data_IF_406632175478
#
_entry.id   IF_406632175478
#
_cell.length_a   1.000
_cell.length_b   1.000
_cell.length_c   1.000
_cell.angle_alpha   90.00
_cell.angle_beta   90.00
_cell.angle_gamma   90.00
#
_symmetry.space_group_name_H-M   'P 1'
#
loop_
_entity.id
_entity.type
_entity.pdbx_description
1 polymer ?
#
# COMPACT_ATOMS: atom_id res chain seq x y z
N UNK A 1 -20.90 25.34 -10.67
CA UNK A 1 -19.72 25.26 -9.47
C UNK A 1 -19.15 23.27 -9.80
N UNK A 2 -18.29 23.18 -9.82
CA UNK A 2 -17.79 21.38 -10.32
C UNK A 2 -17.46 21.44 -8.83
N UNK A 3 -17.87 20.89 -8.53
CA UNK A 3 -17.23 20.88 -6.66
C UNK A 3 -16.34 19.34 -6.96
N UNK A 4 -14.78 19.50 -7.62
CA UNK A 4 -14.10 18.85 -7.12
C UNK A 4 -14.11 17.99 -6.12
N UNK A 5 -14.38 16.81 -5.58
CA UNK A 5 -14.53 16.29 -4.92
C UNK A 5 -13.24 15.55 -5.06
N UNK A 6 -12.52 16.15 -4.13
CA UNK A 6 -11.07 15.28 -4.19
C UNK A 6 -11.78 14.20 -2.92
N UNK A 7 -10.89 12.97 -3.84
CA UNK A 7 -11.00 11.81 -3.67
C UNK A 7 -10.59 11.96 -1.82
N UNK A 8 -11.54 11.48 -0.97
CA UNK A 8 -11.03 11.67 0.26
C UNK A 8 -10.15 10.42 0.83
N UNK A 9 -8.64 11.34 1.48
CA UNK A 9 -7.83 10.45 1.48
C UNK A 9 -7.80 9.51 2.64
N UNK A 10 -7.96 8.10 2.36
CA UNK A 10 -8.67 7.12 3.05
C UNK A 10 -7.07 7.34 3.86
N UNK A 11 -7.29 6.81 5.20
CA UNK A 11 -6.20 6.17 6.60
C UNK A 11 -5.81 5.57 5.96
N UNK A 12 -4.54 5.61 5.94
CA UNK A 12 -3.70 4.13 6.18
C UNK A 12 -4.42 2.85 6.96
N UNK A 13 -4.20 1.55 6.19
CA UNK A 13 -4.30 0.21 6.42
C UNK A 13 -2.98 -0.35 7.29
N UNK A 14 -3.50 -0.96 8.48
CA UNK A 14 -2.23 -1.74 8.69
C UNK A 14 -2.55 -2.83 8.68
N UNK A 15 -1.55 -3.77 8.07
CA UNK A 15 -2.10 -5.11 8.56
C UNK A 15 -0.62 -6.22 8.88
N UNK A 16 -1.28 -7.19 9.01
CA UNK A 16 0.37 -8.31 9.38
C UNK A 16 0.29 -9.27 8.29
N UNK A 17 1.40 -9.32 7.99
CA UNK A 17 2.14 -10.59 6.63
C UNK A 17 1.98 -11.61 7.80
N UNK A 18 2.52 -12.63 6.65
CA UNK A 18 2.65 -14.02 7.18
C UNK A 18 3.94 -14.23 8.12
N UNK A 19 4.79 -13.40 8.19
CA UNK A 19 6.17 -13.79 8.89
C UNK A 19 5.95 -12.29 10.25
N UNK A 20 4.89 -11.82 10.36
CA UNK A 20 4.56 -11.32 11.52
C UNK A 20 5.23 -9.53 11.43
N UNK A 21 5.43 -9.00 10.18
CA UNK A 21 5.92 -7.48 9.73
C UNK A 21 4.59 -6.64 9.63
N UNK A 22 4.62 -5.85 10.37
CA UNK A 22 3.26 -4.82 9.99
C UNK A 22 3.29 -3.80 8.87
N UNK A 23 3.13 -3.97 8.43
CA UNK A 23 2.71 -3.51 7.06
C UNK A 23 1.45 -1.92 6.46
N UNK A 24 1.61 -0.24 6.87
CA UNK A 24 0.98 0.35 6.67
C UNK A 24 0.77 0.69 5.08
N UNK A 25 -0.84 0.55 4.44
CA UNK A 25 -1.02 0.99 3.05
C UNK A 25 -1.41 2.27 2.68
N UNK A 26 -1.50 3.32 2.02
CA UNK A 26 -2.05 4.17 1.87
C UNK A 26 -2.20 4.19 0.32
N UNK A 27 -3.06 3.70 -0.03
CA UNK A 27 -3.89 3.88 -1.38
C UNK A 27 -4.40 5.66 -2.10
N UNK A 28 -3.78 5.68 -3.58
CA UNK A 28 -4.38 6.74 -3.88
C UNK A 28 -5.25 6.95 -5.28
N UNK A 29 -6.06 7.55 -4.71
CA UNK A 29 -6.82 7.83 -5.69
C UNK A 29 -6.41 8.77 -7.11
N UNK A 30 -6.61 8.01 -8.09
CA UNK A 30 -6.96 8.93 -9.64
C UNK A 30 -7.97 9.60 -10.22
N UNK A 31 -8.84 8.77 -9.69
CA UNK A 31 -10.33 8.86 -10.37
C UNK A 31 -11.63 8.45 -9.01
N UNK A 32 -12.63 9.01 -9.39
CA UNK A 32 -14.10 8.54 -8.49
C UNK A 32 -14.01 7.17 -8.70
N UNK A 33 -13.44 6.52 -7.70
CA UNK A 33 -13.64 4.92 -7.51
C UNK A 33 -12.72 3.89 -8.34
N UNK A 34 -11.59 5.16 -8.63
CA UNK A 34 -10.07 4.47 -9.03
C UNK A 34 -9.23 4.51 -8.37
N UNK A 35 -8.29 3.77 -7.50
CA UNK A 35 -7.03 3.87 -7.37
C UNK A 35 -6.07 3.51 -8.53
N UNK A 36 -4.77 4.68 -8.37
CA UNK A 36 -3.49 4.24 -9.03
C UNK A 36 -2.26 3.88 -8.62
N UNK A 37 -2.10 4.29 -7.09
CA UNK A 37 -0.86 3.75 -6.31
C UNK A 37 -1.43 3.20 -5.21
N UNK A 38 -0.38 2.41 -4.49
CA UNK A 38 -0.69 2.27 -2.83
C UNK A 38 0.73 2.70 -2.36
N UNK A 39 1.25 3.23 -1.49
CA UNK A 39 2.05 3.32 -0.80
C UNK A 39 2.63 1.94 0.59
N UNK A 40 3.58 1.38 0.49
CA UNK A 40 3.82 0.23 1.46
C UNK A 40 4.90 0.90 2.48
N UNK A 41 4.78 0.84 3.53
CA UNK A 41 5.27 1.38 4.52
C UNK A 41 5.60 -0.12 5.79
N UNK A 42 6.96 -0.50 5.93
CA UNK A 42 7.24 -1.38 7.00
C UNK A 42 7.07 -0.29 8.23
N UNK A 43 5.99 -0.78 9.20
CA UNK A 43 5.66 -0.54 10.42
C UNK A 43 7.13 -0.62 11.48
N UNK A 44 7.59 0.12 12.03
CA UNK A 44 8.92 -0.35 13.44
C UNK A 44 10.11 -0.41 12.42
N UNK A 45 10.18 -0.56 11.55
CA UNK A 45 11.38 -0.19 10.72
C UNK A 45 11.81 1.48 10.68
N UNK A 46 13.38 1.81 11.13
CA UNK A 46 14.04 2.46 11.01
C UNK A 46 13.65 3.58 9.87
N UNK A 47 13.94 4.60 9.75
CA UNK A 47 13.32 5.76 8.77
C UNK A 47 13.88 5.45 7.59
N UNK A 48 15.33 5.00 7.96
CA UNK A 48 16.36 4.97 6.85
C UNK A 48 16.12 3.28 6.11
N UNK A 49 15.35 2.50 6.54
CA UNK A 49 15.50 1.26 6.13
C UNK A 49 13.66 0.65 5.68
N UNK A 50 13.21 1.52 5.98
CA UNK A 50 11.37 1.78 5.90
C UNK A 50 11.53 1.98 3.79
N UNK A 51 11.03 0.95 3.67
CA UNK A 51 11.10 1.17 2.04
C UNK A 51 9.40 1.90 1.90
N UNK A 52 9.24 3.11 1.75
CA UNK A 52 8.17 3.24 0.78
C UNK A 52 8.32 2.56 -0.38
N UNK A 53 7.74 1.38 -0.78
CA UNK A 53 7.37 0.64 -2.00
C UNK A 53 6.23 1.36 -2.37
N UNK A 54 6.26 1.09 -3.95
CA UNK A 54 4.96 1.82 -4.57
C UNK A 54 4.51 1.07 -5.38
N UNK A 55 2.95 0.16 -5.42
CA UNK A 55 2.68 -0.83 -6.21
C UNK A 55 1.44 0.05 -7.03
N UNK A 56 1.56 0.56 -8.38
CA UNK A 56 0.87 0.83 -9.76
C UNK A 56 0.13 0.13 -10.43
N UNK A 57 -1.10 0.68 -10.49
CA UNK A 57 -2.15 -0.17 -11.31
C UNK A 57 -3.49 0.28 -11.73
N UNK A 58 -3.86 -0.01 -12.93
CA UNK A 58 -5.13 0.37 -13.11
C UNK A 58 -6.58 -0.32 -12.33
N UNK A 59 -6.91 0.17 -10.84
CA UNK A 59 -7.33 -0.84 -10.39
C UNK A 59 -9.20 -0.05 -10.32
N UNK A 60 -9.71 -0.81 -10.71
CA UNK A 60 -11.51 -0.64 -10.92
C UNK A 60 -12.08 -0.73 -9.14
N UNK A 61 -11.35 -0.84 -8.15
CA UNK A 61 -11.80 -0.96 -6.90
C UNK A 61 -10.55 -1.01 -5.97
N UNK A 62 -11.05 -0.11 -4.64
CA UNK A 62 -10.32 -0.64 -3.46
C UNK A 62 -9.55 -2.30 -3.30
N UNK A 63 -10.86 -2.99 -3.01
CA UNK A 63 -9.94 -4.29 -2.45
C UNK A 63 -9.02 -4.88 -3.72
N UNK A 64 -9.07 -4.81 -4.89
CA UNK A 64 -8.09 -5.53 -5.92
C UNK A 64 -6.95 -4.83 -5.78
N UNK A 65 -7.11 -3.09 -5.24
CA UNK A 65 -5.63 -2.18 -4.93
C UNK A 65 -4.79 -2.66 -4.02
N UNK A 66 -5.53 -3.01 -2.59
CA UNK A 66 -5.14 -3.83 -1.36
C UNK A 66 -4.81 -5.46 -1.55
N UNK A 67 -5.20 -6.15 -2.25
CA UNK A 67 -5.20 -7.59 -2.51
C UNK A 67 -3.79 -7.49 -3.71
N UNK A 68 -3.33 -6.46 -4.41
CA UNK A 68 -2.80 -6.89 -5.41
C UNK A 68 -1.21 -5.93 -4.33
N UNK A 69 -1.23 -5.08 -3.18
CA UNK A 69 -0.19 -4.00 -2.21
C UNK A 69 -0.54 -5.62 -1.27
N UNK A 70 -1.08 -6.19 -0.93
CA UNK A 70 -0.78 -7.34 -0.11
C UNK A 70 0.15 -8.26 -0.34
N UNK A 71 -0.05 -9.05 -1.50
CA UNK A 71 0.61 -10.02 -2.15
C UNK A 71 2.12 -9.17 -2.68
N UNK A 72 2.44 -7.52 -2.85
CA UNK A 72 3.33 -7.16 -3.52
C UNK A 72 4.26 -6.99 -1.71
N UNK A 73 3.65 -6.74 -0.62
CA UNK A 73 4.38 -6.66 0.91
C UNK A 73 4.74 -8.24 1.15
N UNK A 74 3.79 -8.87 1.12
CA UNK A 74 4.59 -10.57 1.51
C UNK A 74 5.56 -10.78 0.70
N UNK A 75 6.16 -10.96 -0.60
CA UNK A 75 6.73 -11.01 -1.32
C UNK A 75 8.28 -10.23 -1.15
N UNK A 76 7.95 -8.86 -0.74
CA UNK A 76 9.05 -8.25 -0.11
C UNK A 76 9.37 -8.57 1.43
N UNK A 77 8.45 -9.05 1.76
CA UNK A 77 8.86 -9.56 3.41
C UNK A 77 9.51 -10.66 3.52
N UNK A 78 8.83 -11.68 2.55
CA UNK A 78 10.08 -13.00 2.11
C UNK A 78 11.19 -13.07 1.31
N UNK A 79 11.36 -11.54 0.84
CA UNK A 79 12.90 -11.35 0.82
C UNK A 79 13.94 -10.57 1.25
N UNK A 80 13.22 -9.76 2.34
CA UNK A 80 13.80 -9.85 3.38
C UNK A 80 14.16 -10.84 4.19
N UNK A 81 13.55 -11.96 4.84
CA UNK A 81 13.72 -13.02 5.36
C UNK A 81 14.80 -13.73 5.09
N UNK A 82 14.91 -14.53 3.23
CA UNK A 82 15.55 -15.10 2.56
C UNK A 82 17.33 -14.13 2.46
N UNK A 83 16.89 -13.12 3.33
CA UNK A 83 18.54 -12.12 3.64
C UNK A 83 19.16 -11.08 2.05
N UNK A 84 19.43 -10.21 2.67
CA UNK A 84 20.53 -9.41 2.14
C UNK A 84 21.14 -9.93 3.45
#
# INVERSE_FOLDING_TARGET
>A
MQQSVEPEFMAPSEYLTSTGVAVLMSPRYIAPGKVGEVLLSLAKMPAGVSPLDVVVGPWESHEEAFQASHDAAERWVERLDEGV
#
